data_IF_609718217846
#
_entry.id   IF_609718217846
#
_cell.length_a   1.000
_cell.length_b   1.000
_cell.length_c   1.000
_cell.angle_alpha   90.00
_cell.angle_beta   90.00
_cell.angle_gamma   90.00
#
_symmetry.space_group_name_H-M   'P 1'
#
loop_
_entity.id
_entity.type
_entity.pdbx_description
1 polymer ?
#
# COMPACT_ATOMS: atom_id res chain seq x y z
N UNK A 1 -4.00 -1.56 -23.67
CA UNK A 1 -4.61 -2.69 -24.37
C UNK A 1 -5.82 -2.84 -22.77
N UNK A 2 -7.45 -2.76 -22.89
CA UNK A 2 -8.12 -3.08 -21.68
C UNK A 2 -8.25 -4.96 -21.35
N UNK A 3 -7.71 -5.10 -20.74
CA UNK A 3 -7.86 -6.97 -20.81
C UNK A 3 -9.13 -7.80 -21.11
N UNK A 4 -9.43 -8.24 -21.70
CA UNK A 4 -10.81 -9.15 -22.27
C UNK A 4 -11.15 -9.37 -21.06
N UNK A 5 -12.60 -9.13 -20.26
CA UNK A 5 -13.35 -9.19 -19.23
C UNK A 5 -13.33 -10.33 -19.25
N UNK A 6 -13.15 -11.50 -20.20
CA UNK A 6 -13.64 -12.74 -19.86
C UNK A 6 -12.21 -13.70 -19.44
N UNK A 7 -11.40 -13.38 -19.43
CA UNK A 7 -10.12 -13.70 -18.65
C UNK A 7 -9.82 -14.17 -17.85
N UNK A 8 -10.69 -15.02 -17.27
CA UNK A 8 -10.73 -15.40 -15.69
C UNK A 8 -8.87 -15.75 -15.18
N UNK A 9 -8.00 -15.58 -15.87
CA UNK A 9 -6.11 -15.17 -15.36
C UNK A 9 -6.37 -13.84 -15.21
N UNK A 10 -6.89 -12.89 -15.48
CA UNK A 10 -6.65 -11.98 -15.04
C UNK A 10 -7.64 -11.36 -13.54
N UNK A 11 -8.47 -11.75 -13.63
CA UNK A 11 -9.30 -11.17 -12.83
C UNK A 11 -8.77 -11.13 -11.24
N UNK A 12 -8.56 -9.96 -10.72
CA UNK A 12 -8.32 -9.80 -9.26
C UNK A 12 -9.05 -9.76 -8.18
N UNK A 13 -9.94 -10.32 -7.42
CA UNK A 13 -11.03 -10.47 -6.92
C UNK A 13 -10.25 -9.65 -5.51
N UNK A 14 -11.21 -8.15 -5.32
CA UNK A 14 -11.22 -7.03 -4.04
C UNK A 14 -12.22 -7.57 -3.72
N UNK A 15 -11.73 -7.91 -1.83
CA UNK A 15 -12.56 -7.56 -0.50
C UNK A 15 -13.14 -6.39 -0.48
N UNK A 16 -14.56 -5.60 -0.56
CA UNK A 16 -14.74 -4.48 -0.06
C UNK A 16 -15.19 -4.64 1.62
N UNK A 17 -15.10 -3.93 2.23
CA UNK A 17 -15.09 -3.83 3.59
C UNK A 17 -16.19 -2.89 4.22
N UNK A 18 -17.03 -2.82 4.96
CA UNK A 18 -18.17 -2.03 5.13
C UNK A 18 -17.65 -0.72 6.04
N UNK A 19 -17.95 0.66 5.46
CA UNK A 19 -17.65 1.53 6.06
C UNK A 19 -16.52 1.61 7.46
N UNK A 20 -17.52 1.02 8.61
CA UNK A 20 -17.13 1.30 9.93
C UNK A 20 -15.75 0.60 9.92
N UNK A 21 -15.67 -1.06 9.30
CA UNK A 21 -14.30 -1.50 9.11
C UNK A 21 -13.23 -0.63 8.52
N UNK A 22 -13.67 0.10 7.66
CA UNK A 22 -12.46 0.93 7.29
C UNK A 22 -11.64 2.01 7.43
N UNK A 23 -12.79 3.00 8.49
CA UNK A 23 -12.53 3.61 9.60
C UNK A 23 -11.64 3.46 11.04
N UNK A 24 -12.46 1.69 10.82
CA UNK A 24 -11.56 1.41 12.29
C UNK A 24 -9.64 0.93 12.01
N UNK A 25 -9.51 0.51 10.51
CA UNK A 25 -8.52 0.24 10.10
C UNK A 25 -6.99 1.79 10.00
N UNK A 26 -8.48 2.65 9.69
CA UNK A 26 -7.56 3.34 9.58
C UNK A 26 -6.92 4.28 10.78
N UNK A 27 -7.65 3.59 11.97
CA UNK A 27 -7.69 4.57 13.70
C UNK A 27 -6.03 3.36 13.86
N UNK A 28 -6.54 2.25 13.22
CA UNK A 28 -5.50 1.34 13.95
C UNK A 28 -4.13 1.73 13.17
N UNK A 29 -3.96 1.72 11.80
CA UNK A 29 -2.86 2.17 11.23
C UNK A 29 -2.13 3.55 11.82
N UNK A 30 -3.04 4.58 11.78
CA UNK A 30 -2.14 5.76 12.57
C UNK A 30 -1.65 5.62 13.53
N UNK A 31 -2.38 4.81 14.71
CA UNK A 31 -2.10 4.53 15.97
C UNK A 31 -0.30 3.36 15.83
N UNK A 32 -0.31 2.29 15.07
CA UNK A 32 1.05 1.70 14.79
C UNK A 32 1.96 2.11 13.86
N UNK A 33 1.66 2.61 12.79
CA UNK A 33 2.59 2.99 12.09
C UNK A 33 3.97 3.74 12.81
N UNK A 34 3.79 4.95 13.54
CA UNK A 34 4.71 5.52 13.91
C UNK A 34 5.95 4.58 15.17
N UNK A 35 4.97 3.35 15.83
CA UNK A 35 5.58 2.36 16.31
C UNK A 35 6.62 1.57 15.34
N UNK A 36 6.01 1.20 14.21
CA UNK A 36 6.93 0.33 13.35
C UNK A 36 7.57 0.90 12.21
N UNK A 37 7.39 2.70 11.78
CA UNK A 37 8.44 3.15 10.73
C UNK A 37 9.61 3.06 11.03
N UNK A 38 10.61 3.60 12.06
CA UNK A 38 11.68 3.22 12.48
C UNK A 38 12.13 2.11 12.56
N UNK A 39 11.81 0.81 12.34
CA UNK A 39 12.01 -0.54 11.75
C UNK A 39 11.99 -0.78 10.42
N UNK A 40 11.32 0.02 9.77
CA UNK A 40 11.40 -0.43 8.07
C UNK A 40 12.91 0.08 7.28
N UNK A 41 12.85 -1.00 6.64
CA UNK A 41 14.25 -0.68 5.89
C UNK A 41 14.60 0.46 5.28
N UNK A 42 15.27 1.21 5.35
CA UNK A 42 16.22 2.20 4.84
C UNK A 42 15.52 2.62 3.54
N UNK A 43 15.23 1.72 2.11
CA UNK A 43 15.25 1.75 0.79
C UNK A 43 13.83 0.89 1.01
N UNK A 44 12.92 0.78 1.51
CA UNK A 44 11.25 0.70 1.51
C UNK A 44 11.21 1.79 1.09
N UNK A 45 10.53 1.79 -0.28
CA UNK A 45 9.59 3.18 -0.06
C UNK A 45 8.36 3.13 -0.40
N UNK A 46 7.78 2.04 -0.77
CA UNK A 46 5.85 1.58 -0.87
C UNK A 46 5.33 1.62 0.37
N UNK A 47 4.64 1.92 0.08
CA UNK A 47 3.60 1.57 1.49
C UNK A 47 4.27 2.69 2.88
N UNK A 48 5.13 3.75 2.00
CA UNK A 48 5.76 4.71 3.37
C UNK A 48 5.48 6.05 3.18
N UNK A 49 5.08 6.85 3.76
CA UNK A 49 5.02 8.37 4.13
C UNK A 49 6.07 9.33 3.35
N UNK A 50 6.28 10.28 3.01
CA UNK A 50 7.26 10.85 2.34
C UNK A 50 7.94 10.26 1.49
N UNK A 51 7.49 9.09 0.47
CA UNK A 51 7.99 8.64 -0.55
C UNK A 51 7.45 7.71 -1.42
N UNK A 52 8.18 7.98 -2.92
CA UNK A 52 7.45 8.02 -3.64
C UNK A 52 8.10 7.08 -5.17
N UNK A 53 7.66 6.10 -5.78
CA UNK A 53 8.61 6.16 -7.21
C UNK A 53 9.48 6.53 -7.80
N UNK A 54 8.91 8.19 -7.85
CA UNK A 54 10.02 8.50 -8.23
C UNK A 54 11.45 9.01 -7.32
N UNK A 55 11.21 8.79 -5.70
CA UNK A 55 12.42 9.17 -4.83
C UNK A 55 13.11 7.99 -4.71
N UNK A 56 12.31 6.23 -5.01
CA UNK A 56 13.29 5.06 -5.03
C UNK A 56 14.45 5.54 -5.86
N UNK A 57 14.30 5.32 -7.11
CA UNK A 57 15.82 5.53 -8.03
C UNK A 57 16.42 6.62 -7.19
N UNK A 58 16.48 7.88 -7.32
CA UNK A 58 17.30 8.90 -6.41
C UNK A 58 17.99 8.36 -5.38
N UNK A 59 17.41 7.46 -4.66
CA UNK A 59 18.70 7.14 -3.44
C UNK A 59 19.30 6.12 -3.85
N UNK A 60 19.23 5.37 -4.90
CA UNK A 60 20.00 4.51 -5.17
C UNK A 60 21.63 4.81 -6.11
N UNK A 61 21.42 6.19 -6.38
CA UNK A 61 22.80 6.62 -7.49
C UNK A 61 23.45 7.44 -6.44
#
# INVERSE_FOLDING_TARGET
>A
QKGARNNMSEYQPISLLCVASNVMERCVFNNMYSLVENGLHPLQHGFTKGRSCVTQPLKVI
#
